data_IF_833081689445
#
_entry.id   IF_833081689445
#
_cell.length_a   1.000
_cell.length_b   1.000
_cell.length_c   1.000
_cell.angle_alpha   90.00
_cell.angle_beta   90.00
_cell.angle_gamma   90.00
#
_symmetry.space_group_name_H-M   'P 1'
#
loop_
_entity.id
_entity.type
_entity.pdbx_description
1 polymer ?
#
# COMPACT_ATOMS: atom_id res chain seq x y z
N UNK A 1 1.92 15.94 -31.14
CA UNK A 1 2.57 16.44 -29.85
C UNK A 1 1.83 16.43 -28.75
N UNK A 2 0.40 17.55 -28.68
CA UNK A 2 -0.49 17.95 -28.31
C UNK A 2 -0.73 16.68 -27.12
N UNK A 3 -1.13 15.58 -27.91
CA UNK A 3 -1.49 13.96 -26.61
C UNK A 3 -0.23 13.69 -26.07
N UNK A 4 0.84 13.74 -26.10
CA UNK A 4 2.02 13.37 -25.36
C UNK A 4 2.14 14.29 -23.80
N UNK A 5 1.89 15.85 -24.33
CA UNK A 5 2.24 16.91 -23.26
C UNK A 5 1.07 16.45 -22.52
N UNK A 6 -0.43 16.29 -22.21
CA UNK A 6 -1.56 15.58 -21.91
C UNK A 6 -1.47 14.69 -20.86
N UNK A 7 -0.57 13.68 -21.44
CA UNK A 7 0.02 12.50 -20.56
C UNK A 7 0.72 12.84 -19.76
N UNK A 8 2.08 14.01 -20.26
CA UNK A 8 2.81 13.80 -19.21
C UNK A 8 2.67 14.48 -18.24
N UNK A 9 1.41 15.85 -18.13
CA UNK A 9 1.16 16.51 -17.41
C UNK A 9 0.12 15.41 -16.79
N UNK A 10 -0.55 15.07 -16.70
CA UNK A 10 -1.42 13.32 -15.86
C UNK A 10 -0.52 12.98 -15.10
N UNK A 11 0.90 12.56 -15.65
CA UNK A 11 1.89 11.47 -14.95
C UNK A 11 2.17 12.48 -14.15
N UNK A 12 2.76 13.94 -14.25
CA UNK A 12 3.07 14.51 -13.23
C UNK A 12 2.13 15.19 -12.47
N UNK A 13 0.66 15.15 -12.65
CA UNK A 13 0.10 15.49 -11.74
C UNK A 13 -0.25 14.46 -10.64
N UNK A 14 -0.52 13.17 -10.85
CA UNK A 14 -0.43 11.92 -10.21
C UNK A 14 0.90 12.08 -9.21
N UNK A 15 2.28 12.56 -9.44
CA UNK A 15 3.24 12.75 -8.98
C UNK A 15 3.25 13.98 -8.02
N UNK A 16 2.85 14.47 -8.44
CA UNK A 16 2.56 16.02 -7.36
C UNK A 16 1.09 15.73 -6.49
N UNK A 17 0.33 15.36 -6.70
CA UNK A 17 -1.03 15.37 -5.80
C UNK A 17 -1.19 13.99 -4.85
N UNK A 18 0.22 13.22 -4.95
CA UNK A 18 0.09 12.29 -3.69
C UNK A 18 0.47 12.34 -2.32
N UNK A 19 1.12 14.19 -2.22
CA UNK A 19 1.91 14.95 -1.16
C UNK A 19 1.53 16.28 -0.86
N UNK A 20 1.20 16.90 -1.86
CA UNK A 20 1.06 18.40 -1.36
C UNK A 20 -0.85 18.68 -0.40
N UNK A 21 -0.16 19.29 0.54
CA UNK A 21 -1.02 20.23 1.38
C UNK A 21 -1.62 21.06 0.31
N UNK A 22 -3.01 21.17 0.40
CA UNK A 22 -3.60 22.64 -0.11
C UNK A 22 -4.17 23.08 0.93
N UNK A 23 -3.01 24.28 1.12
CA UNK A 23 -3.33 25.34 2.16
C UNK A 23 -4.94 25.52 2.40
N UNK A 24 -5.55 25.54 3.36
CA UNK A 24 -7.01 25.66 3.39
C UNK A 24 -8.14 25.02 3.43
N UNK A 25 -7.57 23.55 3.21
CA UNK A 25 -8.89 22.72 3.36
C UNK A 25 -9.40 22.41 4.76
N UNK A 26 -9.99 21.74 5.31
CA UNK A 26 -11.17 21.46 6.35
C UNK A 26 -10.45 20.50 7.25
N UNK A 27 -9.51 19.55 6.39
CA UNK A 27 -9.11 18.23 6.88
C UNK A 27 -7.64 19.00 7.03
N UNK A 28 -6.90 19.78 6.62
CA UNK A 28 -5.58 20.32 6.84
C UNK A 28 -5.96 21.16 8.59
N UNK A 29 -6.46 21.89 8.74
CA UNK A 29 -7.02 22.54 9.91
C UNK A 29 -7.56 21.57 10.79
N UNK A 30 -7.72 20.75 10.82
CA UNK A 30 -8.39 19.61 11.58
C UNK A 30 -7.22 18.72 12.03
N UNK A 31 -6.36 18.53 10.96
CA UNK A 31 -5.08 17.98 11.73
C UNK A 31 -4.02 18.55 12.13
N UNK A 32 -3.81 19.73 11.74
CA UNK A 32 -2.88 21.19 12.38
C UNK A 32 -3.68 21.12 13.41
N UNK A 33 -5.08 21.28 14.15
CA UNK A 33 -5.46 21.18 15.31
C UNK A 33 -5.09 20.22 16.06
N UNK A 34 -5.34 18.89 16.20
CA UNK A 34 -5.29 18.01 16.56
C UNK A 34 -3.26 17.51 16.76
N UNK A 35 -2.40 18.01 15.98
CA UNK A 35 -1.29 17.77 16.15
C UNK A 35 -1.05 18.44 17.45
N UNK A 36 -1.33 19.90 17.48
CA UNK A 36 -1.16 21.23 18.24
C UNK A 36 -1.49 20.81 19.82
N UNK A 37 -3.21 20.04 19.83
CA UNK A 37 -3.44 19.43 21.03
C UNK A 37 -2.31 18.12 21.78
N UNK A 38 -1.82 17.98 20.75
CA UNK A 38 -1.38 16.03 21.32
C UNK A 38 0.14 16.68 21.68
N UNK A 39 0.56 17.71 21.08
CA UNK A 39 2.44 17.91 21.10
C UNK A 39 2.76 19.23 21.50
N UNK A 40 1.92 19.94 21.38
CA UNK A 40 1.90 21.42 22.00
C UNK A 40 2.50 22.73 20.69
N UNK A 41 2.87 21.95 19.76
CA UNK A 41 3.45 22.46 18.40
C UNK A 41 2.48 22.51 17.18
N UNK A 42 2.50 23.94 16.56
CA UNK A 42 2.29 24.20 15.15
C UNK A 42 3.14 23.95 13.76
N UNK A 43 2.46 22.74 12.95
CA UNK A 43 2.84 22.16 12.27
C UNK A 43 2.29 23.22 10.99
N UNK A 44 3.46 24.23 10.55
CA UNK A 44 3.53 24.87 9.23
C UNK A 44 3.51 24.15 7.55
N UNK A 45 4.32 23.04 8.22
CA UNK A 45 4.72 22.56 6.75
C UNK A 45 4.55 20.81 6.96
N UNK A 46 3.07 20.60 6.71
CA UNK A 46 2.95 19.01 7.23
C UNK A 46 2.74 18.16 5.42
N UNK A 47 2.16 16.68 5.97
CA UNK A 47 1.85 16.39 4.55
C UNK A 47 0.32 15.65 5.16
N UNK A 48 -0.81 16.27 4.39
CA UNK A 48 -2.16 15.61 4.34
C UNK A 48 -2.29 14.42 2.98
N UNK A 49 -2.18 13.21 3.56
CA UNK A 49 -2.14 11.77 2.66
C UNK A 49 -3.22 12.13 1.38
N UNK A 50 -4.42 12.50 1.83
CA UNK A 50 -6.07 12.70 1.48
C UNK A 50 -6.80 13.40 1.90
N UNK A 51 -7.66 14.23 1.17
CA UNK A 51 -8.71 14.89 1.76
C UNK A 51 -9.62 14.64 1.17
N UNK A 52 -10.86 13.68 1.27
CA UNK A 52 -11.72 13.54 0.69
C UNK A 52 -13.10 14.21 0.40
N UNK A 53 -13.44 15.35 0.70
CA UNK A 53 -14.16 16.13 0.84
C UNK A 53 -13.93 17.33 0.57
N UNK A 54 -14.58 18.68 -0.14
CA UNK A 54 -14.43 19.70 -0.97
C UNK A 54 -14.49 20.50 0.34
N UNK A 55 -14.61 21.92 0.74
CA UNK A 55 -15.25 22.64 1.92
C UNK A 55 -16.70 22.95 1.41
N UNK A 56 -17.20 22.56 0.22
CA UNK A 56 -18.78 22.94 -0.35
C UNK A 56 -19.36 21.42 0.22
N UNK A 57 -18.73 20.62 0.63
CA UNK A 57 -19.57 19.20 1.12
C UNK A 57 -19.36 17.88 0.51
N UNK A 58 -18.83 18.29 -0.65
CA UNK A 58 -18.85 17.53 -2.16
C UNK A 58 -17.32 16.51 -2.17
N UNK A 59 -17.81 15.11 -3.03
CA UNK A 59 -16.17 14.30 -2.91
C UNK A 59 -15.60 15.06 -4.05
N UNK A 60 -14.35 15.02 -3.59
CA UNK A 60 -13.11 15.27 -4.37
C UNK A 60 -12.63 14.42 -5.29
N UNK A 61 -12.87 15.01 -6.73
CA UNK A 61 -12.82 13.70 -7.29
C UNK A 61 -11.56 13.42 -7.47
N UNK A 62 -10.28 14.17 -7.63
CA UNK A 62 -9.15 13.51 -7.05
C UNK A 62 -8.40 12.68 -5.92
N UNK A 63 -9.08 12.85 -5.01
CA UNK A 63 -8.77 12.64 -3.83
C UNK A 63 -9.58 10.82 -3.96
N UNK A 64 -10.77 10.64 -4.45
CA UNK A 64 -11.41 9.70 -4.72
C UNK A 64 -10.50 8.98 -5.85
N UNK A 65 -10.18 9.11 -6.95
CA UNK A 65 -9.66 8.93 -8.12
C UNK A 65 -8.61 8.25 -7.28
N UNK A 66 -7.51 9.01 -6.84
CA UNK A 66 -6.59 8.35 -5.89
C UNK A 66 -7.19 7.02 -5.48
N UNK A 67 -7.35 6.93 -4.23
CA UNK A 67 -8.46 5.98 -3.80
C UNK A 67 -8.64 4.66 -4.44
N UNK A 68 -9.34 4.84 -6.23
CA UNK A 68 -9.60 4.12 -6.39
C UNK A 68 -8.58 3.40 -7.19
N UNK A 69 -7.31 4.39 -8.00
CA UNK A 69 -6.45 3.90 -8.16
C UNK A 69 -5.49 2.61 -7.64
N UNK A 70 -5.69 3.05 -6.47
CA UNK A 70 -4.89 2.43 -5.43
C UNK A 70 -5.18 0.55 -5.45
N UNK A 71 -7.05 0.51 -5.05
CA UNK A 71 -7.73 -0.41 -5.09
C UNK A 71 -7.02 -1.16 -6.29
N UNK A 72 -7.88 -0.70 -7.76
CA UNK A 72 -7.17 -1.30 -9.14
C UNK A 72 -5.86 -2.42 -8.88
N UNK A 73 -4.82 -1.07 -8.39
CA UNK A 73 -3.43 -1.49 -8.52
C UNK A 73 -3.25 -2.94 -7.35
N UNK A 74 -4.16 -2.66 -6.40
CA UNK A 74 -4.07 -3.91 -5.45
C UNK A 74 -4.94 -5.34 -6.25
N UNK A 75 -6.16 -5.05 -7.00
CA UNK A 75 -6.55 -6.42 -7.16
C UNK A 75 -5.82 -6.59 -8.33
N UNK A 76 -4.77 -6.20 -9.72
CA UNK A 76 -4.15 -6.32 -10.73
C UNK A 76 -3.31 -7.31 -9.60
N UNK A 77 -2.17 -6.71 -9.17
CA UNK A 77 -1.43 -6.97 -8.57
C UNK A 77 -1.75 -8.93 -7.58
N UNK A 78 -3.14 -8.79 -6.94
CA UNK A 78 -3.26 -9.94 -6.90
C UNK A 78 -3.78 -11.11 -7.54
N UNK A 79 -4.26 -10.49 -8.19
CA UNK A 79 -4.77 -11.23 -9.84
C UNK A 79 -3.76 -11.92 -10.41
N UNK A 80 -2.26 -11.22 -10.84
CA UNK A 80 -1.40 -11.50 -11.38
C UNK A 80 -0.69 -12.57 -10.73
N UNK A 81 0.01 -11.77 -9.24
CA UNK A 81 0.63 -12.99 -8.39
C UNK A 81 -0.01 -14.45 -8.39
N UNK A 82 -1.44 -14.10 -7.91
CA UNK A 82 -2.09 -15.41 -7.77
C UNK A 82 -2.16 -16.42 -8.90
N UNK A 83 -2.06 -15.67 -10.34
CA UNK A 83 -1.64 -16.96 -11.53
C UNK A 83 -0.91 -17.04 -12.04
N UNK A 84 0.41 -16.32 -11.32
CA UNK A 84 1.56 -16.84 -11.51
C UNK A 84 1.76 -17.87 -10.90
N UNK A 85 1.45 -17.67 -8.88
CA UNK A 85 2.01 -18.77 -8.44
C UNK A 85 1.01 -19.79 -9.09
N UNK A 86 0.16 -20.61 -9.45
CA UNK A 86 -0.64 -21.37 -9.83
C UNK A 86 0.32 -21.98 -10.90
N UNK A 87 0.48 -21.02 -12.10
CA UNK A 87 1.19 -21.90 -13.41
C UNK A 87 2.41 -22.19 -12.79
N UNK A 88 2.93 -21.20 -12.04
CA UNK A 88 4.19 -22.06 -11.13
C UNK A 88 4.10 -23.37 -10.74
N UNK A 89 3.41 -23.65 -10.21
CA UNK A 89 2.55 -24.87 -9.49
C UNK A 89 2.38 -25.85 -10.59
N UNK A 90 1.82 -25.08 -11.08
CA UNK A 90 1.30 -26.70 -12.41
C UNK A 90 2.20 -26.99 -13.53
N UNK A 91 3.66 -26.19 -13.53
CA UNK A 91 4.47 -26.42 -14.21
C UNK A 91 5.36 -27.40 -13.54
N UNK A 92 5.88 -27.07 -12.05
CA UNK A 92 6.89 -27.94 -11.25
C UNK A 92 5.77 -29.34 -11.06
N UNK A 93 4.73 -29.51 -11.05
CA UNK A 93 4.05 -30.64 -11.16
C UNK A 93 4.07 -31.56 -12.32
N UNK A 94 4.08 -30.85 -13.39
CA UNK A 94 3.94 -31.28 -14.99
C UNK A 94 5.48 -32.03 -14.95
N UNK A 95 6.86 -31.18 -14.77
CA UNK A 95 7.83 -31.34 -14.83
C UNK A 95 8.80 -32.74 -14.24
N UNK A 96 8.11 -33.37 -14.99
CA UNK A 96 8.33 -35.08 -14.42
C UNK A 96 9.53 -36.00 -15.11
N UNK A 97 10.51 -34.85 -15.99
CA UNK A 97 11.99 -35.30 -16.47
C UNK A 97 12.52 -34.35 -15.50
N UNK A 98 12.40 -33.72 -14.31
CA UNK A 98 13.04 -33.07 -13.49
C UNK A 98 13.45 -34.33 -12.03
N UNK A 99 14.47 -33.82 -11.90
CA UNK A 99 14.71 -34.52 -10.72
C UNK A 99 14.29 -34.37 -9.34
N UNK A 100 14.17 -35.21 -8.29
CA UNK A 100 12.75 -35.01 -7.13
C UNK A 100 13.45 -34.16 -6.49
N UNK A 101 14.97 -33.64 -6.40
CA UNK A 101 15.90 -32.67 -5.60
C UNK A 101 15.30 -31.65 -6.26
N UNK A 102 15.36 -31.15 -7.27
CA UNK A 102 14.66 -29.63 -8.25
C UNK A 102 13.73 -29.22 -7.97
N UNK A 103 12.42 -30.12 -7.67
CA UNK A 103 10.93 -30.19 -7.70
C UNK A 103 10.70 -29.25 -6.29
N UNK A 104 11.38 -30.58 -5.50
CA UNK A 104 11.40 -30.09 -3.85
C UNK A 104 11.88 -28.65 -3.45
N UNK A 105 12.93 -28.14 -3.95
CA UNK A 105 13.67 -26.46 -3.81
C UNK A 105 12.54 -25.83 -4.23
N UNK A 106 12.01 -25.55 -5.66
CA UNK A 106 11.06 -24.70 -6.44
C UNK A 106 9.61 -24.71 -5.79
N UNK A 107 8.98 -25.90 -5.25
CA UNK A 107 8.12 -25.89 -4.01
C UNK A 107 8.20 -25.24 -2.97
N UNK A 108 9.49 -25.57 -1.89
CA UNK A 108 9.97 -24.52 -0.85
C UNK A 108 10.39 -23.22 -1.50
N UNK A 109 10.46 -22.88 -2.85
CA UNK A 109 10.51 -21.38 -2.87
C UNK A 109 9.16 -20.71 -3.32
N UNK A 110 8.40 -21.48 -3.97
CA UNK A 110 6.74 -21.17 -3.91
C UNK A 110 6.21 -20.61 -2.91
N UNK A 111 6.17 -21.88 -1.69
CA UNK A 111 5.60 -21.76 -0.43
C UNK A 111 6.48 -20.70 0.26
N UNK A 112 7.48 -20.37 0.29
CA UNK A 112 8.24 -18.84 0.64
C UNK A 112 7.63 -17.95 0.28
N UNK A 113 7.55 -17.65 -0.97
CA UNK A 113 7.08 -16.24 -1.57
C UNK A 113 5.81 -16.18 -1.32
N UNK A 114 4.98 -17.38 -1.50
CA UNK A 114 3.37 -17.22 -0.91
C UNK A 114 3.49 -16.92 0.84
N UNK A 115 4.45 -16.81 1.60
CA UNK A 115 4.33 -16.91 3.28
C UNK A 115 4.80 -14.97 2.93
N UNK A 116 5.78 -14.71 2.33
CA UNK A 116 6.48 -13.58 2.17
C UNK A 116 5.24 -12.36 2.11
N UNK A 117 4.63 -12.94 1.04
CA UNK A 117 3.37 -11.96 0.83
C UNK A 117 2.21 -11.71 1.33
N UNK A 118 2.37 -12.58 3.05
CA UNK A 118 1.40 -12.37 3.71
C UNK A 118 1.62 -11.64 4.53
N UNK A 119 2.81 -11.32 5.21
CA UNK A 119 3.35 -10.13 5.85
C UNK A 119 3.40 -8.59 5.35
N UNK A 120 3.38 -8.50 3.77
CA UNK A 120 2.97 -6.72 3.69
C UNK A 120 1.64 -6.69 3.92
N UNK A 121 0.79 -7.51 3.21
CA UNK A 121 -0.28 -7.39 3.77
C UNK A 121 -1.37 -7.53 4.99
N UNK A 122 -0.20 -8.33 5.93
CA UNK A 122 -1.00 -7.59 7.62
C UNK A 122 -0.67 -6.24 7.70
N UNK A 123 0.73 -6.01 7.70
CA UNK A 123 1.45 -4.71 8.62
C UNK A 123 1.31 -3.41 7.54
N UNK A 124 1.00 -3.57 6.16
CA UNK A 124 1.09 -2.64 5.36
C UNK A 124 -0.19 -1.97 4.38
N UNK A 125 -0.73 -3.20 3.74
CA UNK A 125 -2.01 -3.32 3.35
C UNK A 125 -3.79 -2.76 3.93
N UNK A 126 -3.36 -3.64 4.88
CA UNK A 126 -4.34 -3.51 5.58
C UNK A 126 -4.32 -2.25 6.70
N UNK A 127 -3.44 -1.72 7.37
CA UNK A 127 -3.22 -0.58 8.02
C UNK A 127 -3.53 0.53 6.90
N UNK A 128 -2.72 0.36 5.93
CA UNK A 128 -3.39 1.56 4.63
C UNK A 128 -4.01 1.46 4.41
N UNK A 129 -5.23 0.64 4.07
CA UNK A 129 -6.80 0.39 3.83
C UNK A 129 -7.63 0.87 4.77
N UNK A 130 -7.44 1.12 5.97
CA UNK A 130 -8.04 1.84 7.22
C UNK A 130 -8.29 2.90 7.01
N UNK A 131 -6.54 3.54 7.06
CA UNK A 131 -6.29 4.98 7.10
C UNK A 131 -7.26 5.75 5.81
N UNK A 132 -6.98 4.93 4.93
CA UNK A 132 -7.49 5.68 3.62
C UNK A 132 -9.27 5.66 3.30
N UNK A 133 -9.55 4.50 3.75
CA UNK A 133 -11.39 3.85 3.27
C UNK A 133 -12.18 4.45 4.58
N UNK A 134 -11.75 4.24 5.71
CA UNK A 134 -12.37 5.06 7.01
C UNK A 134 -13.01 6.37 7.02
N UNK A 135 -11.89 7.21 6.55
CA UNK A 135 -12.28 8.62 6.17
C UNK A 135 -13.32 8.65 5.25
N UNK A 136 -13.14 7.98 4.22
CA UNK A 136 -14.59 8.18 3.58
C UNK A 136 -15.93 7.65 3.62
N UNK A 137 -15.99 6.71 4.61
CA UNK A 137 -16.89 6.19 5.84
C UNK A 137 -17.77 7.70 7.06
N UNK A 138 -17.01 8.23 6.94
CA UNK A 138 -16.94 9.82 7.79
C UNK A 138 -16.65 9.07 9.49
N UNK A 139 -15.30 8.03 8.97
CA UNK A 139 -14.46 7.71 10.23
C UNK A 139 -13.23 8.28 10.69
N UNK A 140 -13.02 9.56 11.31
CA UNK A 140 -11.42 9.83 11.26
C UNK A 140 -11.08 9.53 12.76
N UNK A 141 -9.59 8.94 12.41
CA UNK A 141 -9.11 8.44 13.81
C UNK A 141 -7.79 8.91 13.76
N UNK A 142 -7.20 9.94 14.18
CA UNK A 142 -5.87 10.25 14.47
C UNK A 142 -5.01 9.65 15.01
N UNK A 143 -5.26 8.57 16.40
CA UNK A 143 -4.72 7.74 16.63
C UNK A 143 -4.18 6.64 15.54
N UNK A 144 -5.15 6.12 14.81
CA UNK A 144 -4.86 5.36 13.47
C UNK A 144 -3.97 5.86 12.48
N UNK A 145 -4.16 6.88 12.12
CA UNK A 145 -3.09 7.29 11.03
C UNK A 145 -1.68 7.84 11.96
N UNK A 146 -1.68 8.15 13.44
CA UNK A 146 -0.25 8.38 13.78
C UNK A 146 0.39 6.93 14.23
N UNK A 147 -0.21 5.75 14.62
CA UNK A 147 0.06 4.14 14.72
C UNK A 147 0.67 3.69 12.92
N UNK A 148 -0.23 4.04 12.15
CA UNK A 148 0.04 3.37 10.61
C UNK A 148 1.70 3.09 10.47
N UNK A 149 2.86 4.48 11.01
CA UNK A 149 3.91 4.21 10.22
C UNK A 149 4.49 3.00 11.11
N UNK A 150 4.23 3.14 12.70
CA UNK A 150 4.56 2.30 13.57
C UNK A 150 4.55 0.55 12.79
N UNK A 151 3.08 0.28 12.45
CA UNK A 151 2.67 -0.70 11.67
C UNK A 151 3.69 -1.16 10.44
N UNK A 152 3.68 -0.40 9.58
CA UNK A 152 4.55 0.01 8.37
C UNK A 152 6.24 -0.72 8.79
N UNK A 153 6.44 0.33 9.73
CA UNK A 153 8.21 -0.32 10.22
C UNK A 153 8.16 -1.93 10.71
N UNK A 154 7.05 -2.50 10.67
CA UNK A 154 7.06 -4.02 11.20
C UNK A 154 7.72 -4.83 10.23
N UNK A 155 7.24 -4.95 9.05
CA UNK A 155 7.19 -5.01 7.47
C UNK A 155 8.61 -5.71 7.46
N UNK A 156 9.79 -5.14 7.00
CA UNK A 156 11.02 -5.38 7.16
C UNK A 156 11.26 -6.32 8.09
N UNK A 157 11.37 -6.40 8.90
CA UNK A 157 11.59 -7.53 10.20
C UNK A 157 10.91 -8.62 9.82
N UNK A 158 9.67 -8.68 9.55
CA UNK A 158 8.34 -9.96 9.92
C UNK A 158 8.89 -10.73 8.28
N UNK A 159 9.18 -9.59 7.16
CA UNK A 159 9.37 -10.39 5.79
C UNK A 159 11.08 -10.70 6.21
N UNK A 160 11.84 -11.27 6.60
CA UNK A 160 13.40 -11.17 7.01
C UNK A 160 12.95 -12.83 7.68
N UNK A 161 12.21 -12.96 8.86
CA UNK A 161 11.80 -13.63 9.81
C UNK A 161 11.21 -15.05 8.90
N UNK A 162 10.37 -14.17 7.83
CA UNK A 162 9.24 -15.90 7.22
C UNK A 162 10.79 -16.26 6.31
N UNK A 163 11.70 -15.51 5.26
CA UNK A 163 12.66 -15.94 4.78
C UNK A 163 14.10 -16.84 5.37
N UNK A 164 14.29 -16.28 6.77
CA UNK A 164 15.47 -17.42 7.42
C UNK A 164 14.80 -18.12 7.86
N UNK A 165 13.58 -18.57 8.39
CA UNK A 165 12.99 -19.96 8.36
C UNK A 165 12.36 -20.87 7.09
N UNK A 166 12.14 -19.99 6.32
CA UNK A 166 11.42 -21.25 5.30
C UNK A 166 12.79 -21.49 4.07
N UNK A 167 13.76 -20.71 4.03
CA UNK A 167 14.91 -21.20 2.99
C UNK A 167 15.94 -21.76 4.42
N UNK A 168 15.84 -22.87 4.37
CA UNK A 168 16.93 -23.46 5.56
C UNK A 168 18.13 -23.50 5.14
N UNK A 169 18.35 -23.79 3.83
CA UNK A 169 19.42 -23.53 2.92
C UNK A 169 20.18 -22.78 3.09
N UNK A 170 20.03 -21.53 3.44
CA UNK A 170 20.87 -20.29 3.84
C UNK A 170 21.68 -20.01 4.75
N UNK A 171 21.68 -21.00 5.94
CA UNK A 171 22.67 -21.38 6.80
C UNK A 171 23.65 -22.45 6.57
#
# INVERSE_FOLDING_TARGET
MHALLRYTHIFSYFRYTHLTINDGTDGATAVRQAFTDKYNRTIKDGWLIVDYYVPSGSLDPIAFSFFVSGVIKMLISLVSSSSLAILTYREIIKARDKSFGFRTMQLKFLRTVIAQSTVPILFVYFPYFAVIFWPLMGWESTTLGSSFPMFTSLFPPFDAIVIILMIKDYR
#
